data_IF_550384910842
#
_entry.id   IF_550384910842
#
_cell.length_a   1.000
_cell.length_b   1.000
_cell.length_c   1.000
_cell.angle_alpha   90.00
_cell.angle_beta   90.00
_cell.angle_gamma   90.00
#
_symmetry.space_group_name_H-M   'P 1'
#
loop_
_entity.id
_entity.type
_entity.pdbx_description
1 polymer ?
#
# COMPACT_ATOMS: atom_id res chain seq x y z
N UNK A 1 -5.53 -44.91 -18.96
CA UNK A 1 -6.90 -45.74 -19.05
C UNK A 1 -6.44 -46.62 -17.74
N UNK A 2 -7.07 -46.67 -16.44
CA UNK A 2 -7.98 -46.06 -15.73
C UNK A 2 -7.23 -46.19 -14.50
N UNK A 3 -6.99 -45.45 -13.34
CA UNK A 3 -7.41 -44.87 -12.02
C UNK A 3 -8.08 -46.47 -11.65
N UNK A 4 -7.21 -46.41 -10.10
CA UNK A 4 -7.82 -46.68 -9.02
C UNK A 4 -6.55 -46.93 -7.68
N UNK A 5 -7.12 -45.60 -7.29
CA UNK A 5 -7.51 -45.45 -5.41
C UNK A 5 -6.74 -45.47 -4.58
N UNK A 6 -6.15 -44.14 -3.89
CA UNK A 6 -5.27 -44.21 -2.63
C UNK A 6 -6.85 -44.23 -1.23
N UNK A 7 -5.63 -45.28 -0.49
CA UNK A 7 -6.12 -45.35 0.41
C UNK A 7 -5.38 -44.64 1.99
N UNK A 8 -6.76 -43.91 2.56
CA UNK A 8 -6.24 -42.59 3.72
C UNK A 8 -5.28 -42.83 5.05
N UNK A 9 -3.85 -43.26 5.06
CA UNK A 9 -3.49 -42.92 6.23
C UNK A 9 -3.57 -41.69 6.95
N UNK A 10 -4.48 -41.24 8.20
CA UNK A 10 -3.99 -40.20 9.03
C UNK A 10 -2.99 -40.49 9.30
N UNK A 11 -2.42 -39.23 9.65
CA UNK A 11 -0.99 -39.34 10.80
C UNK A 11 -1.42 -37.98 11.43
N UNK A 12 -1.43 -37.74 12.60
CA UNK A 12 -1.37 -36.64 13.38
C UNK A 12 0.07 -35.75 13.05
N UNK A 13 -0.03 -34.95 12.37
CA UNK A 13 1.31 -33.48 11.84
C UNK A 13 0.60 -32.62 12.47
N UNK A 14 1.32 -31.94 13.95
CA UNK A 14 0.87 -30.53 13.83
C UNK A 14 1.53 -29.85 13.01
N UNK A 15 1.09 -29.25 11.62
CA UNK A 15 1.70 -28.24 11.24
C UNK A 15 1.52 -26.48 12.01
N UNK A 16 3.01 -26.42 12.06
CA UNK A 16 3.40 -25.67 11.90
C UNK A 16 3.30 -25.29 11.06
N UNK A 17 2.66 -24.41 10.73
CA UNK A 17 2.53 -23.29 9.49
C UNK A 17 3.73 -22.21 10.40
N UNK A 18 4.11 -21.72 9.46
CA UNK A 18 5.14 -20.56 9.40
C UNK A 18 4.05 -19.66 9.58
N UNK A 19 4.15 -18.58 10.27
CA UNK A 19 3.03 -17.48 10.34
C UNK A 19 4.14 -16.55 9.29
N UNK A 20 2.77 -16.31 7.89
CA UNK A 20 3.03 -15.47 6.97
C UNK A 20 3.52 -14.23 7.76
N UNK A 21 4.60 -13.86 7.70
CA UNK A 21 5.35 -12.50 7.99
C UNK A 21 4.85 -11.88 6.29
N UNK A 22 3.29 -11.51 6.62
CA UNK A 22 2.79 -10.35 5.01
C UNK A 22 1.51 -9.79 5.61
N UNK A 23 1.15 -9.50 6.98
CA UNK A 23 -0.06 -8.97 7.25
C UNK A 23 0.09 -8.02 7.98
N UNK A 24 1.06 -7.05 8.12
CA UNK A 24 1.32 -5.59 8.35
C UNK A 24 0.12 -5.02 8.14
N UNK A 25 -1.05 -4.10 8.99
CA UNK A 25 -1.62 -3.44 8.27
C UNK A 25 -1.54 -1.86 7.71
N UNK A 26 0.18 -1.50 7.78
CA UNK A 26 0.78 -0.55 7.04
C UNK A 26 0.62 -1.00 5.38
N UNK A 27 0.36 -1.71 5.25
CA UNK A 27 0.72 -2.19 3.13
C UNK A 27 -0.60 -2.57 3.08
N UNK A 28 -1.49 -3.15 3.91
CA UNK A 28 -3.12 -3.35 3.59
C UNK A 28 -4.01 -2.61 4.24
N UNK A 29 -4.62 -2.11 3.74
CA UNK A 29 -5.70 -1.03 4.30
C UNK A 29 -6.45 -0.94 3.40
N UNK A 30 -7.87 -0.32 3.46
CA UNK A 30 -9.13 0.22 2.51
C UNK A 30 -8.96 1.55 3.10
N UNK A 31 -9.06 3.06 2.01
CA UNK A 31 -9.30 3.97 2.12
C UNK A 31 -10.95 4.88 2.79
N UNK A 32 -10.70 5.74 3.55
CA UNK A 32 -12.05 6.09 3.86
C UNK A 32 -11.90 7.53 4.22
N UNK A 33 -12.85 7.97 2.80
CA UNK A 33 -12.23 9.90 1.85
C UNK A 33 -13.55 10.65 2.58
N UNK A 34 -15.06 10.18 2.71
CA UNK A 34 -15.99 10.18 2.79
C UNK A 34 -15.67 11.87 3.31
N UNK A 35 -15.96 12.61 2.41
CA UNK A 35 -16.49 14.11 3.44
C UNK A 35 -17.14 14.26 4.35
N UNK A 36 -18.15 13.62 5.32
CA UNK A 36 -19.12 14.00 5.51
C UNK A 36 -18.42 13.29 7.01
N UNK A 37 -17.56 13.01 6.92
CA UNK A 37 -16.72 12.78 8.59
C UNK A 37 -16.00 13.61 8.76
N UNK A 38 -15.70 14.10 8.39
CA UNK A 38 -14.79 15.64 8.66
C UNK A 38 -15.67 16.49 9.99
N UNK A 39 -14.85 16.58 11.14
CA UNK A 39 -15.44 16.84 11.93
C UNK A 39 -15.89 18.51 12.14
N UNK A 40 -15.87 19.25 10.54
CA UNK A 40 -16.32 20.29 9.89
C UNK A 40 -17.59 20.32 9.26
N UNK A 41 -17.71 19.01 8.90
CA UNK A 41 -18.96 18.59 8.70
C UNK A 41 -20.67 18.63 8.92
N UNK A 42 -21.36 19.68 8.94
CA UNK A 42 -22.53 20.01 9.46
C UNK A 42 -23.98 19.57 8.80
N UNK A 43 -24.29 19.68 7.43
CA UNK A 43 -25.35 19.12 6.67
C UNK A 43 -26.36 18.05 7.15
N UNK A 44 -25.88 17.01 6.68
CA UNK A 44 -26.88 15.36 6.48
C UNK A 44 -26.07 14.77 7.42
N UNK A 45 -26.56 14.10 8.10
CA UNK A 45 -26.54 12.92 8.82
C UNK A 45 -26.20 11.55 7.93
N UNK A 46 -25.55 10.75 8.72
CA UNK A 46 -25.11 9.39 8.14
C UNK A 46 -24.77 8.47 9.15
N UNK A 47 -24.86 6.99 9.31
CA UNK A 47 -24.83 6.55 10.42
C UNK A 47 -23.99 4.94 9.80
N UNK A 48 -22.59 4.81 10.65
CA UNK A 48 -22.06 3.64 10.16
C UNK A 48 -22.58 1.96 11.01
N UNK A 49 -23.52 2.29 11.51
CA UNK A 49 -24.32 0.99 11.81
C UNK A 49 -24.63 0.03 10.60
N UNK A 50 -24.52 0.27 9.54
CA UNK A 50 -24.74 -0.48 8.14
C UNK A 50 -23.40 -0.73 7.46
N UNK A 51 -22.75 -0.23 8.07
CA UNK A 51 -21.48 -0.42 7.42
C UNK A 51 -20.50 -1.56 8.09
N UNK A 52 -20.46 -2.55 7.51
CA UNK A 52 -19.80 -3.57 7.94
C UNK A 52 -18.22 -3.61 7.71
N UNK A 53 -17.51 -2.92 8.99
CA UNK A 53 -16.49 -2.92 9.35
C UNK A 53 -15.41 -4.11 9.50
N UNK A 54 -14.35 -4.24 8.23
CA UNK A 54 -13.90 -6.24 8.29
C UNK A 54 -12.17 -5.19 7.56
N UNK A 55 -11.01 -5.55 8.65
CA UNK A 55 -10.45 -5.41 8.10
C UNK A 55 -9.40 -3.79 8.81
N UNK A 56 -8.24 -3.38 7.93
CA UNK A 56 -7.74 -2.12 8.57
C UNK A 56 -8.13 -0.93 7.51
N UNK A 57 -8.39 0.51 8.00
CA UNK A 57 -8.93 1.37 7.49
C UNK A 57 -7.92 2.28 7.71
N UNK A 58 -7.45 3.26 6.33
CA UNK A 58 -6.93 4.43 6.64
C UNK A 58 -8.22 5.90 6.06
N UNK A 59 -7.99 7.06 7.03
CA UNK A 59 -8.39 8.29 7.21
C UNK A 59 -7.64 8.79 5.93
N UNK A 60 -8.16 9.63 5.24
CA UNK A 60 -7.48 10.28 3.63
C UNK A 60 -8.72 11.31 2.84
N UNK A 61 -7.96 12.03 2.32
CA UNK A 61 -8.38 12.91 1.44
C UNK A 61 -9.25 13.88 2.23
N UNK A 62 -10.63 14.17 1.69
CA UNK A 62 -11.85 15.09 2.32
C UNK A 62 -12.40 14.30 3.84
N UNK A 63 -12.03 13.84 4.04
CA UNK A 63 -12.62 13.15 5.51
C UNK A 63 -11.38 13.84 6.41
N UNK A 64 -10.62 13.75 6.55
CA UNK A 64 -9.36 14.04 7.06
C UNK A 64 -8.56 13.26 7.27
N UNK A 65 -7.04 13.10 7.98
CA UNK A 65 -5.79 12.53 7.76
C UNK A 65 -6.08 11.29 9.25
N UNK A 66 -6.31 11.62 10.21
CA UNK A 66 -6.82 10.76 11.14
C UNK A 66 -8.31 10.63 12.12
N UNK A 67 -8.58 10.08 13.26
CA UNK A 67 -9.54 10.22 14.33
C UNK A 67 -9.21 11.19 15.05
N UNK A 68 -10.49 12.18 15.47
CA UNK A 68 -10.30 12.84 16.57
C UNK A 68 -9.71 11.95 17.91
N UNK A 69 -8.62 13.32 18.63
CA UNK A 69 -8.26 12.83 20.06
C UNK A 69 -9.34 13.26 21.38
N UNK A 70 -10.23 14.29 20.91
CA UNK A 70 -11.14 14.97 21.69
C UNK A 70 -12.61 15.21 21.20
N UNK A 71 -13.30 15.39 21.93
CA UNK A 71 -14.73 15.08 21.52
C UNK A 71 -14.96 16.60 20.34
N UNK A 72 -15.63 15.75 19.56
CA UNK A 72 -16.21 16.70 18.10
C UNK A 72 -17.43 17.40 18.78
N UNK A 73 -17.87 18.94 17.95
CA UNK A 73 -19.33 19.35 18.59
C UNK A 73 -20.35 18.28 18.10
N UNK A 74 -21.30 18.44 19.04
CA UNK A 74 -22.46 17.22 18.32
C UNK A 74 -23.05 17.76 17.34
N UNK A 75 -23.74 16.73 16.22
CA UNK A 75 -24.64 17.19 15.07
C UNK A 75 -23.37 17.26 13.82
N UNK A 76 -22.02 17.09 14.46
CA UNK A 76 -20.88 16.86 13.11
C UNK A 76 -20.26 16.26 12.55
N UNK A 77 -19.14 15.83 12.19
CA UNK A 77 -18.62 14.69 10.96
C UNK A 77 -20.14 14.10 9.95
N UNK A 78 -21.09 14.27 10.13
CA UNK A 78 -22.10 14.37 9.69
C UNK A 78 -23.19 12.89 10.14
N UNK A 79 -22.99 13.29 11.58
CA UNK A 79 -23.71 12.52 12.79
C UNK A 79 -24.34 12.75 13.98
N UNK A 80 -25.53 12.80 14.38
CA UNK A 80 -25.62 12.84 15.64
C UNK A 80 -25.21 12.99 16.40
N UNK A 81 -24.25 11.69 17.03
CA UNK A 81 -23.42 11.39 18.11
C UNK A 81 -22.05 10.76 17.48
N UNK A 82 -20.94 12.05 16.96
CA UNK A 82 -19.84 11.45 17.17
C UNK A 82 -19.52 11.04 17.30
N UNK A 83 -18.22 9.60 16.85
CA UNK A 83 -17.26 8.67 17.45
C UNK A 83 -16.32 9.17 17.63
N UNK A 84 -15.27 9.33 18.12
CA UNK A 84 -14.05 9.56 18.89
C UNK A 84 -13.00 8.67 19.30
N UNK A 85 -11.74 8.93 19.28
CA UNK A 85 -10.73 8.30 19.71
C UNK A 85 -10.42 8.56 21.41
N UNK A 86 -10.12 7.99 22.46
CA UNK A 86 -9.94 8.17 23.77
C UNK A 86 -8.59 7.97 24.02
N UNK A 87 -7.85 9.08 24.50
CA UNK A 87 -6.38 8.23 24.88
C UNK A 87 -5.25 8.83 23.98
N UNK A 88 -5.54 9.65 22.69
CA UNK A 88 -4.35 9.37 21.90
C UNK A 88 -4.19 8.83 20.62
N UNK A 89 -3.40 9.02 19.66
CA UNK A 89 -2.55 7.50 18.92
C UNK A 89 -1.42 7.80 19.37
N UNK A 90 -1.19 6.09 19.03
CA UNK A 90 0.00 5.77 19.07
C UNK A 90 1.27 6.47 18.62
N UNK A 91 2.61 5.77 19.42
CA UNK A 91 3.62 6.07 18.69
C UNK A 91 4.18 4.81 17.31
N UNK A 92 4.71 4.99 16.96
CA UNK A 92 5.78 3.59 16.13
C UNK A 92 6.11 3.00 16.52
N UNK A 93 6.78 3.06 17.70
CA UNK A 93 7.01 1.74 18.36
C UNK A 93 5.96 1.23 19.44
N UNK A 94 4.96 1.82 19.76
CA UNK A 94 3.74 0.94 20.50
C UNK A 94 3.19 0.20 19.63
N UNK A 95 3.63 -0.07 18.48
CA UNK A 95 2.82 -1.49 17.24
C UNK A 95 1.24 -1.19 17.42
N UNK A 96 0.44 -1.99 17.50
CA UNK A 96 -0.83 -2.36 17.68
C UNK A 96 -1.05 -2.04 18.91
N UNK A 97 -2.15 -0.70 19.36
CA UNK A 97 -2.42 -0.49 20.63
C UNK A 97 -4.04 -0.58 20.50
N UNK A 98 -4.88 -0.76 21.37
CA UNK A 98 -6.17 -0.96 21.97
C UNK A 98 -6.72 0.42 22.04
N UNK A 99 -7.60 1.16 21.77
CA UNK A 99 -7.80 2.81 22.14
C UNK A 99 -9.67 2.52 22.40
N UNK A 100 -10.01 3.13 23.35
CA UNK A 100 -11.29 3.48 23.37
C UNK A 100 -12.28 4.07 22.62
N UNK A 101 -13.08 3.74 22.18
CA UNK A 101 -14.02 4.77 21.30
C UNK A 101 -15.01 5.29 21.98
N UNK A 102 -14.99 6.34 22.04
CA UNK A 102 -16.06 7.69 22.47
C UNK A 102 -17.08 8.48 21.78
N UNK A 103 -18.67 8.59 22.78
CA UNK A 103 -19.06 8.91 21.99
C UNK A 103 -20.00 9.82 22.99
N UNK A 104 -21.04 10.70 22.08
CA UNK A 104 -22.22 11.37 23.52
C UNK A 104 -22.86 10.99 23.60
N UNK A 105 -23.93 10.56 25.07
CA UNK A 105 -24.96 10.06 25.07
C UNK A 105 -25.22 11.56 25.94
N UNK A 106 -26.65 11.68 25.23
CA UNK A 106 -27.36 13.17 25.82
C UNK A 106 -26.01 14.12 25.70
N UNK A 107 -26.02 14.88 26.69
CA UNK A 107 -24.80 15.95 27.46
C UNK A 107 -23.14 15.49 27.64
N UNK A 108 -23.75 14.31 28.07
CA UNK A 108 -22.64 13.50 28.72
C UNK A 108 -21.15 13.06 27.54
N UNK A 109 -20.35 12.83 27.83
CA UNK A 109 -19.19 12.01 27.29
C UNK A 109 -18.17 11.46 27.72
N UNK A 110 -17.64 9.97 27.26
CA UNK A 110 -16.55 9.39 28.24
C UNK A 110 -15.84 9.64 28.80
N UNK A 111 -15.31 11.43 28.62
CA UNK A 111 -14.28 12.03 29.41
C UNK A 111 -14.77 12.87 30.38
N UNK A 112 -16.24 12.90 30.80
CA UNK A 112 -16.72 13.32 32.43
C UNK A 112 -16.67 12.27 33.14
N UNK A 113 -15.49 12.27 34.43
CA UNK A 113 -15.81 11.51 35.61
C UNK A 113 -17.16 11.22 36.25
N UNK A 114 -18.27 11.84 35.95
CA UNK A 114 -19.77 11.98 36.84
C UNK A 114 -19.91 10.77 36.26
N UNK A 115 -19.85 9.55 36.94
CA UNK A 115 -20.35 8.39 36.90
C UNK A 115 -22.07 7.91 36.67
N UNK A 116 -22.38 6.90 36.58
CA UNK A 116 -24.09 6.59 36.51
C UNK A 116 -25.07 7.41 34.87
N UNK A 117 -25.34 6.65 34.09
CA UNK A 117 -26.68 6.92 33.55
C UNK A 117 -26.89 6.11 32.33
N UNK A 118 -25.86 5.92 31.67
CA UNK A 118 -26.47 5.34 30.13
C UNK A 118 -25.22 5.26 29.35
N UNK A 119 -26.01 3.57 28.74
CA UNK A 119 -24.87 3.19 27.59
C UNK A 119 -23.33 3.42 27.68
N UNK A 120 -22.68 2.46 28.20
CA UNK A 120 -21.22 2.41 28.01
C UNK A 120 -21.10 1.21 27.49
N UNK A 121 -21.21 1.79 25.77
CA UNK A 121 -20.18 0.95 24.88
C UNK A 121 -18.75 1.06 24.81
N UNK A 122 -18.26 -0.27 25.64
CA UNK A 122 -16.93 -0.26 25.55
C UNK A 122 -16.64 -0.66 24.34
N UNK A 123 -16.45 0.41 23.26
CA UNK A 123 -15.94 -0.28 22.02
C UNK A 123 -14.71 0.52 21.89
N UNK A 124 -13.63 -0.56 21.41
CA UNK A 124 -12.40 -0.22 21.22
C UNK A 124 -12.35 -0.10 19.70
N UNK A 125 -11.13 0.29 18.89
CA UNK A 125 -10.34 0.38 17.69
C UNK A 125 -9.00 0.08 18.03
N UNK A 126 -8.51 -1.09 17.21
CA UNK A 126 -7.54 -1.14 17.47
C UNK A 126 -6.82 -0.06 16.34
N UNK A 127 -5.31 0.57 16.63
CA UNK A 127 -5.33 1.56 16.01
C UNK A 127 -3.30 1.52 16.24
N UNK A 128 -3.08 1.34 14.95
CA UNK A 128 -1.67 1.34 14.32
C UNK A 128 -0.69 2.67 13.60
N UNK A 129 0.43 3.63 14.47
CA UNK A 129 0.87 4.81 13.68
C UNK A 129 1.95 3.65 12.57
N UNK A 130 2.01 3.89 11.17
CA UNK A 130 2.98 3.25 10.61
C UNK A 130 3.93 4.29 10.13
N UNK A 131 5.24 3.49 9.78
CA UNK A 131 6.17 4.46 9.59
C UNK A 131 6.35 5.26 8.48
N UNK A 132 5.46 4.97 7.83
CA UNK A 132 4.91 6.04 5.90
C UNK A 132 4.44 7.57 7.13
N UNK A 133 4.17 7.74 8.35
CA UNK A 133 3.36 8.89 8.90
C UNK A 133 2.23 8.70 9.10
N UNK A 134 1.21 8.41 9.12
CA UNK A 134 -0.21 7.59 8.93
C UNK A 134 -0.53 6.91 9.87
N UNK A 135 -1.53 6.58 10.39
CA UNK A 135 -2.43 5.96 11.02
C UNK A 135 -3.72 4.80 10.47
N UNK A 136 -3.30 4.01 10.86
CA UNK A 136 -4.56 2.60 10.54
C UNK A 136 -5.29 2.23 11.73
N UNK A 137 -6.89 1.56 11.32
CA UNK A 137 -7.85 1.65 12.30
C UNK A 137 -8.23 0.44 12.27
N UNK A 138 -8.31 -0.84 13.14
CA UNK A 138 -9.26 -1.77 12.94
C UNK A 138 -10.42 -1.48 13.80
N UNK A 139 -11.61 -0.60 12.93
CA UNK A 139 -12.93 -0.09 13.68
C UNK A 139 -13.82 -1.32 13.97
N UNK A 140 -14.03 -0.81 15.13
CA UNK A 140 -15.28 -2.15 15.24
C UNK A 140 -17.00 -2.06 14.81
N UNK A 141 -17.80 -3.00 14.27
CA UNK A 141 -19.00 -2.88 13.89
C UNK A 141 -19.97 -2.27 15.37
N UNK A 142 -20.52 -0.96 14.79
CA UNK A 142 -20.93 -0.52 15.82
C UNK A 142 -22.42 -1.34 16.00
N UNK A 143 -22.97 -1.44 16.97
CA UNK A 143 -24.40 -2.12 17.88
C UNK A 143 -25.04 -1.01 17.95
N UNK A 144 -26.51 -1.07 17.79
CA UNK A 144 -27.73 -0.09 18.30
C UNK A 144 -27.47 1.31 17.68
N UNK A 145 -29.01 1.62 17.48
CA UNK A 145 -29.08 3.46 16.93
C UNK A 145 -28.86 3.73 16.11
N UNK A 146 -29.22 4.00 15.24
CA UNK A 146 -28.80 4.47 13.51
C UNK A 146 -29.20 6.32 14.04
N UNK A 147 -27.68 6.80 14.30
CA UNK A 147 -27.02 8.27 14.95
C UNK A 147 -25.41 8.22 15.18
N UNK A 148 -25.11 7.45 14.54
CA UNK A 148 -23.23 7.03 15.37
C UNK A 148 -22.31 7.38 14.19
N UNK A 149 -21.36 7.80 13.74
CA UNK A 149 -20.31 7.75 13.03
C UNK A 149 -18.93 8.17 13.49
N UNK A 150 -18.09 7.16 12.88
CA UNK A 150 -16.54 7.26 12.93
C UNK A 150 -16.16 9.07 12.82
N UNK A 151 -16.02 10.05 13.18
CA UNK A 151 -15.79 11.20 12.77
C UNK A 151 -14.13 11.20 11.88
N UNK A 152 -13.20 11.80 11.47
CA UNK A 152 -12.12 12.42 11.21
C UNK A 152 -12.35 13.86 11.10
N UNK A 153 -10.72 13.77 11.41
CA UNK A 153 -9.89 15.35 11.66
C UNK A 153 -8.58 15.65 10.64
N UNK A 154 -8.71 16.74 9.71
CA UNK A 154 -7.38 17.25 8.81
C UNK A 154 -6.66 17.43 10.61
N UNK A 155 -5.39 17.22 10.98
CA UNK A 155 -4.39 17.11 11.98
C UNK A 155 -3.19 17.98 10.80
N UNK A 156 -2.62 18.80 10.80
CA UNK A 156 -1.40 19.71 9.90
C UNK A 156 -0.36 19.52 10.54
N UNK A 157 -0.48 19.46 12.31
CA UNK A 157 0.74 19.65 13.18
C UNK A 157 1.75 18.26 12.62
N UNK A 158 1.82 17.31 12.00
CA UNK A 158 2.44 16.20 11.35
C UNK A 158 2.85 16.31 10.05
N UNK A 159 3.28 16.82 8.96
CA UNK A 159 3.42 16.45 7.68
C UNK A 159 3.10 15.25 7.07
N UNK A 160 4.16 14.35 8.07
CA UNK A 160 4.15 12.97 7.55
C UNK A 160 2.55 12.80 7.72
N UNK A 161 1.38 12.78 8.20
CA UNK A 161 -0.31 12.70 8.12
C UNK A 161 -0.65 11.77 6.63
N UNK A 162 0.06 13.07 5.91
CA UNK A 162 -0.94 13.34 4.70
C UNK A 162 0.50 12.48 3.52
N UNK A 163 1.71 11.94 4.38
CA UNK A 163 2.38 11.96 3.14
C UNK A 163 1.97 10.60 2.41
N UNK A 164 2.51 10.55 0.67
CA UNK A 164 2.79 9.15 0.22
C UNK A 164 3.95 8.05 0.88
N UNK A 165 4.46 8.53 1.71
CA UNK A 165 5.72 7.82 2.35
C UNK A 165 5.29 6.36 2.75
N UNK A 166 6.24 4.93 1.93
CA UNK A 166 5.75 3.81 2.34
C UNK A 166 6.50 3.46 3.36
N UNK A 167 7.73 3.86 3.13
CA UNK A 167 8.81 3.04 4.18
C UNK A 167 8.99 3.77 5.57
N UNK A 168 9.25 4.97 5.34
CA UNK A 168 9.28 5.97 6.44
C UNK A 168 9.53 7.34 6.27
N UNK A 169 9.14 7.84 7.39
CA UNK A 169 8.62 9.79 7.02
C UNK A 169 9.54 10.62 8.07
N UNK A 170 10.04 11.67 7.74
CA UNK A 170 10.55 11.94 9.03
C UNK A 170 10.28 13.81 8.38
N UNK A 171 9.80 14.71 9.56
CA UNK A 171 9.38 16.25 9.22
C UNK A 171 10.94 16.86 9.39
N UNK A 172 11.39 17.47 7.94
CA UNK A 172 12.33 18.05 7.88
C UNK A 172 11.80 20.42 7.58
N UNK A 173 12.10 20.50 8.50
CA UNK A 173 11.99 22.04 8.49
C UNK A 173 9.82 22.33 8.07
N UNK A 174 9.14 21.30 8.67
CA UNK A 174 7.38 21.56 8.73
C UNK A 174 7.13 21.07 7.35
N UNK A 175 8.26 19.95 6.33
CA UNK A 175 7.95 19.45 5.14
C UNK A 175 7.93 17.67 5.62
N UNK A 176 7.35 17.12 5.06
CA UNK A 176 7.50 15.32 4.68
C UNK A 176 8.29 15.48 4.16
N UNK A 177 9.42 14.36 4.14
CA UNK A 177 10.42 14.26 3.66
C UNK A 177 10.52 12.33 3.62
N UNK A 178 10.24 11.33 3.09
CA UNK A 178 10.07 10.24 2.99
C UNK A 178 11.95 9.19 3.22
N UNK A 179 12.01 8.62 4.14
CA UNK A 179 13.57 7.51 4.87
C UNK A 179 13.22 6.70 3.80
N UNK A 180 13.91 5.47 2.61
CA UNK A 180 14.22 4.89 2.69
C UNK A 180 14.54 3.64 3.17
N UNK A 181 14.45 2.54 3.12
CA UNK A 181 15.58 1.56 2.85
C UNK A 181 17.42 1.84 2.50
N UNK A 182 18.01 1.15 3.13
CA UNK A 182 19.49 1.61 2.20
C UNK A 182 19.95 1.19 1.21
N UNK A 183 18.86 0.40 0.41
CA UNK A 183 18.74 -0.49 -0.79
C UNK A 183 17.88 0.78 -1.73
N UNK A 184 17.18 1.70 -1.47
CA UNK A 184 16.17 1.92 -2.37
C UNK A 184 16.63 3.21 -2.60
N UNK A 185 16.78 4.30 -3.83
CA UNK A 185 17.34 5.43 -4.15
C UNK A 185 15.31 6.53 -3.60
N UNK A 186 15.78 7.21 -2.96
CA UNK A 186 15.12 8.55 -3.31
C UNK A 186 15.14 9.19 -4.74
N UNK A 187 13.94 8.56 -5.48
CA UNK A 187 13.66 9.40 -6.46
C UNK A 187 13.57 10.94 -6.33
N UNK A 188 14.00 11.87 -7.09
CA UNK A 188 14.03 13.20 -6.92
C UNK A 188 13.03 13.99 -6.97
N UNK A 189 13.41 14.19 -5.70
CA UNK A 189 11.69 15.05 -5.05
C UNK A 189 11.16 14.42 -3.70
N UNK A 190 11.90 13.70 -2.87
CA UNK A 190 11.59 13.59 -1.52
C UNK A 190 9.97 12.97 -1.05
N UNK A 191 9.13 12.89 -1.98
CA UNK A 191 7.73 12.03 -1.96
C UNK A 191 7.70 10.80 -2.05
N UNK A 192 8.11 10.04 -2.16
CA UNK A 192 8.03 8.39 -2.58
C UNK A 192 9.67 7.81 -2.55
N UNK A 193 9.62 6.78 -1.56
CA UNK A 193 10.26 6.04 -1.80
C UNK A 193 10.01 5.00 -3.16
N UNK A 194 11.17 5.33 -4.01
CA UNK A 194 10.23 4.97 -5.63
C UNK A 194 10.76 4.82 -6.69
N UNK A 195 12.03 4.02 -6.45
CA UNK A 195 12.55 3.59 -7.76
C UNK A 195 11.59 2.49 -8.22
N UNK A 196 11.77 1.56 -9.72
CA UNK A 196 10.88 0.18 -9.72
C UNK A 196 12.00 -0.84 -8.77
N UNK A 197 10.82 -1.57 -8.52
CA UNK A 197 11.41 -2.58 -7.47
C UNK A 197 12.60 -3.09 -8.45
N UNK A 198 13.56 -3.76 -7.27
CA UNK A 198 14.42 -4.94 -7.47
C UNK A 198 14.06 -6.31 -7.81
N UNK A 199 14.93 -7.13 -8.27
CA UNK A 199 14.60 -8.42 -8.35
C UNK A 199 14.57 -9.37 -6.98
N UNK A 200 15.06 -9.14 -5.84
CA UNK A 200 14.89 -8.92 -4.82
C UNK A 200 13.34 -8.60 -3.44
N UNK A 201 13.21 -7.56 -4.48
CA UNK A 201 11.37 -6.98 -3.17
C UNK A 201 10.41 -7.62 -3.77
N UNK A 202 10.72 -8.68 -5.08
CA UNK A 202 9.38 -9.20 -5.47
C UNK A 202 8.04 -8.61 -6.22
N UNK A 203 7.09 -8.84 -5.58
CA UNK A 203 6.32 -7.96 -5.81
C UNK A 203 5.39 -7.26 -5.25
N UNK A 204 5.95 -6.17 -5.55
CA UNK A 204 5.68 -4.85 -4.99
C UNK A 204 4.19 -3.86 -5.33
N UNK A 205 3.23 -3.19 -4.38
CA UNK A 205 2.26 -2.31 -4.77
C UNK A 205 3.01 -0.97 -5.48
N UNK A 206 2.54 -0.16 -6.37
CA UNK A 206 2.92 0.83 -6.70
C UNK A 206 1.67 2.07 -7.48
N UNK A 207 1.57 3.06 -7.14
CA UNK A 207 0.38 3.86 -7.85
C UNK A 207 0.99 3.88 -9.68
N UNK A 208 -0.57 3.80 -10.05
CA UNK A 208 -0.72 4.66 -11.30
C UNK A 208 -0.25 5.83 -11.80
N UNK A 209 0.34 6.86 -12.41
CA UNK A 209 0.15 7.88 -12.65
C UNK A 209 -0.40 7.89 -14.19
N UNK A 210 -1.11 8.92 -14.89
CA UNK A 210 -1.63 8.63 -15.79
C UNK A 210 -1.69 10.49 -16.35
N UNK A 211 -2.17 10.38 -17.87
CA UNK A 211 -1.85 11.50 -18.29
C UNK A 211 -3.51 11.69 -18.76
N UNK A 212 -4.15 12.81 -18.88
CA UNK A 212 -5.42 13.31 -19.91
C UNK A 212 -4.27 14.37 -20.81
N UNK A 213 -4.88 14.25 -22.26
CA UNK A 213 -4.26 14.88 -23.28
C UNK A 213 -3.71 16.29 -23.55
N UNK A 214 -3.43 16.75 -22.45
CA UNK A 214 -2.34 18.24 -22.08
C UNK A 214 -1.69 18.04 -21.62
N UNK A 215 -1.69 17.54 -19.80
CA UNK A 215 -0.93 17.84 -18.92
C UNK A 215 0.45 17.09 -18.92
N UNK A 216 1.30 17.39 -17.98
CA UNK A 216 2.16 16.26 -17.86
C UNK A 216 1.83 15.45 -16.31
N UNK A 217 2.42 14.13 -16.68
CA UNK A 217 2.23 13.21 -15.47
C UNK A 217 1.71 13.27 -14.27
N UNK A 218 0.28 12.79 -13.83
CA UNK A 218 0.06 13.26 -12.65
C UNK A 218 -0.04 12.01 -11.94
N UNK A 219 0.67 12.08 -10.80
CA UNK A 219 0.09 11.29 -9.78
C UNK A 219 -0.64 11.30 -8.36
N UNK A 220 -1.45 12.62 -8.20
CA UNK A 220 -2.55 12.42 -7.57
C UNK A 220 -3.85 12.46 -7.67
N UNK A 221 -4.24 11.70 -7.12
CA UNK A 221 -5.63 11.57 -7.21
C UNK A 221 -6.31 11.30 -8.70
N UNK A 222 -5.94 9.93 -9.29
CA UNK A 222 -6.96 9.27 -10.50
C UNK A 222 -8.25 9.34 -10.31
N UNK A 223 -8.79 10.43 -10.59
CA UNK A 223 -10.48 10.62 -11.00
C UNK A 223 -10.43 10.04 -12.19
N UNK A 224 -9.75 9.49 -13.26
CA UNK A 224 -9.66 9.10 -14.68
C UNK A 224 -9.70 7.72 -14.34
N UNK A 225 -9.04 6.56 -13.74
CA UNK A 225 -9.12 5.74 -13.30
C UNK A 225 -9.69 5.18 -12.22
N UNK A 226 -10.49 3.57 -12.21
CA UNK A 226 -11.41 2.71 -10.98
C UNK A 226 -10.22 2.38 -10.03
N UNK A 227 -9.04 2.52 -10.23
CA UNK A 227 -8.07 2.28 -9.57
C UNK A 227 -6.70 2.88 -9.91
N UNK A 228 -6.01 2.69 -8.83
CA UNK A 228 -4.90 3.98 -8.47
C UNK A 228 -3.58 3.21 -7.87
N UNK A 229 -3.53 1.75 -8.39
CA UNK A 229 -2.23 1.22 -8.31
C UNK A 229 -2.38 0.27 -9.25
N UNK A 230 -1.16 -0.44 -9.41
CA UNK A 230 -1.11 -1.55 -10.65
C UNK A 230 0.61 -2.66 -9.26
N UNK A 231 0.39 -3.96 -9.64
CA UNK A 231 1.13 -4.60 -9.07
C UNK A 231 2.53 -5.12 -9.47
N UNK A 232 3.61 -4.50 -8.97
CA UNK A 232 4.79 -4.49 -10.21
C UNK A 232 5.93 -5.86 -9.92
N UNK A 233 6.58 -6.51 -10.55
CA UNK A 233 7.95 -7.05 -10.12
C UNK A 233 8.78 -6.76 -11.48
N UNK A 234 10.32 -6.65 -10.98
CA UNK A 234 11.41 -6.96 -12.16
C UNK A 234 11.66 -8.22 -11.73
N UNK A 235 11.98 -8.81 -12.78
CA UNK A 235 12.11 -10.21 -13.24
C UNK A 235 14.03 -10.24 -13.33
N UNK A 236 14.60 -11.67 -12.81
CA UNK A 236 15.84 -11.42 -13.32
C UNK A 236 16.31 -11.24 -14.67
N UNK A 237 15.07 -10.97 -15.78
CA UNK A 237 15.91 -10.85 -16.80
C UNK A 237 16.22 -9.43 -17.01
N UNK A 238 15.84 -8.65 -16.49
CA UNK A 238 16.12 -7.00 -16.55
C UNK A 238 14.56 -6.36 -16.76
N UNK A 239 13.10 -7.22 -17.07
CA UNK A 239 12.52 -6.66 -17.17
C UNK A 239 10.78 -6.54 -16.32
N UNK A 240 10.62 -5.64 -16.19
CA UNK A 240 9.45 -5.34 -15.56
C UNK A 240 7.92 -5.69 -15.36
N UNK A 241 7.07 -6.97 -14.80
CA UNK A 241 5.96 -7.76 -15.00
C UNK A 241 4.92 -6.93 -14.09
N UNK A 242 3.99 -6.08 -14.67
CA UNK A 242 2.66 -5.14 -13.86
C UNK A 242 1.32 -6.27 -14.19
N UNK A 243 0.71 -6.43 -13.58
CA UNK A 243 -0.68 -7.05 -12.71
C UNK A 243 -1.44 -6.01 -12.19
N UNK A 244 -2.01 -5.27 -13.29
CA UNK A 244 -3.46 -4.26 -13.03
C UNK A 244 -4.85 -5.17 -12.54
N UNK A 245 -5.08 -4.66 -11.60
CA UNK A 245 -6.87 -5.13 -10.71
C UNK A 245 -7.65 -5.44 -12.13
N UNK A 246 -8.59 -6.05 -11.93
CA UNK A 246 -9.58 -6.42 -12.59
C UNK A 246 -10.42 -5.18 -13.25
N UNK A 247 -10.41 -5.25 -14.44
CA UNK A 247 -10.52 -3.81 -15.14
C UNK A 247 -12.06 -3.43 -15.62
N UNK A 248 -12.35 -1.89 -15.28
CA UNK A 248 -13.32 -1.47 -16.16
C UNK A 248 -13.00 -0.14 -16.06
N UNK A 249 -12.76 0.56 -17.50
CA UNK A 249 -12.31 1.75 -17.76
C UNK A 249 -13.57 2.28 -17.65
N UNK A 250 -13.79 3.56 -16.82
CA UNK A 250 -14.96 4.85 -16.75
C UNK A 250 -14.64 5.83 -17.92
N UNK A 251 -13.57 5.72 -18.07
CA UNK A 251 -13.28 7.10 -19.96
C UNK A 251 -12.17 6.56 -20.50
N UNK A 252 -12.47 6.78 -21.74
CA UNK A 252 -11.98 6.25 -23.02
C UNK A 252 -10.72 7.11 -23.42
N UNK A 253 -10.21 7.88 -22.87
CA UNK A 253 -8.70 9.05 -23.03
C UNK A 253 -7.62 9.03 -21.88
N UNK A 254 -7.37 7.85 -21.45
CA UNK A 254 -6.02 8.08 -20.61
C UNK A 254 -4.69 7.25 -20.81
N UNK A 255 -3.83 7.93 -21.19
CA UNK A 255 -2.94 6.87 -21.26
C UNK A 255 -1.87 7.11 -19.55
N UNK A 256 -1.46 5.37 -19.17
CA UNK A 256 0.14 5.25 -18.68
C UNK A 256 0.72 5.70 -18.63
N UNK A 257 1.50 6.49 -17.74
CA UNK A 257 2.78 6.86 -17.96
C UNK A 257 3.81 6.23 -17.90
N UNK A 258 4.61 5.78 -18.47
CA UNK A 258 5.87 5.26 -18.23
C UNK A 258 7.28 6.03 -18.25
N UNK A 259 7.97 5.74 -17.32
CA UNK A 259 9.54 6.38 -16.97
C UNK A 259 10.69 5.21 -17.54
N UNK A 260 11.64 6.11 -18.44
CA UNK A 260 12.60 5.38 -18.71
C UNK A 260 13.62 5.35 -17.36
N UNK A 261 13.88 4.14 -16.68
CA UNK A 261 14.71 3.95 -15.80
C UNK A 261 16.15 3.97 -16.39
N UNK A 262 16.97 5.43 -16.44
CA UNK A 262 18.22 5.77 -17.18
C UNK A 262 19.30 5.37 -16.10
N UNK A 263 18.44 4.63 -14.92
CA UNK A 263 19.77 4.33 -14.08
C UNK A 263 19.88 2.30 -14.16
N UNK A 264 19.25 1.90 -15.13
CA UNK A 264 19.48 0.25 -15.24
C UNK A 264 20.31 0.36 -16.39
N UNK A 265 21.32 -0.16 -16.04
CA UNK A 265 22.64 -0.86 -17.17
C UNK A 265 21.82 -1.44 -18.19
N UNK A 266 20.53 -2.01 -18.33
CA UNK A 266 20.60 -2.35 -19.29
C UNK A 266 19.76 -2.17 -20.55
N UNK A 267 19.67 -0.57 -19.58
CA UNK A 267 18.27 0.27 -20.87
C UNK A 267 18.82 0.23 -21.96
N UNK A 268 19.98 0.13 -22.97
CA UNK A 268 20.57 0.17 -24.28
C UNK A 268 21.68 -1.07 -24.35
N UNK A 269 21.26 -1.95 -23.52
CA UNK A 269 22.64 -3.27 -23.62
C UNK A 269 22.00 -3.94 -25.36
N UNK A 270 23.36 -3.94 -25.75
CA UNK A 270 23.26 -4.59 -27.06
C UNK A 270 22.84 -6.36 -26.70
N UNK A 271 22.75 -6.56 -25.29
CA UNK A 271 22.34 -8.10 -24.76
C UNK A 271 21.11 -8.92 -26.08
N UNK A 272 21.52 -9.82 -26.92
CA UNK A 272 20.53 -10.49 -27.82
C UNK A 272 19.26 -11.11 -26.80
N UNK A 273 19.59 -11.87 -25.57
CA UNK A 273 18.37 -12.64 -25.02
C UNK A 273 18.77 -12.05 -23.17
N UNK A 274 19.10 -12.35 -22.09
CA UNK A 274 18.78 -11.69 -20.71
C UNK A 274 19.78 -10.66 -20.77
N UNK A 275 19.84 -9.73 -20.22
CA UNK A 275 20.41 -8.79 -19.18
C UNK A 275 20.61 -9.45 -17.97
N UNK A 276 21.11 -8.93 -17.13
CA UNK A 276 21.22 -8.59 -15.74
C UNK A 276 22.70 -7.19 -15.20
N UNK A 277 22.22 -6.30 -14.47
CA UNK A 277 23.07 -5.38 -13.93
C UNK A 277 24.38 -6.25 -12.76
N UNK A 278 25.26 -5.74 -13.35
CA UNK A 278 26.68 -6.33 -12.32
C UNK A 278 27.18 -4.65 -12.14
N UNK A 279 27.30 -4.68 -10.68
CA UNK A 279 27.74 -2.62 -10.21
C UNK A 279 27.87 -1.89 -11.84
N UNK A 280 27.15 -2.03 -11.98
CA UNK A 280 26.33 -0.78 -13.03
C UNK A 280 26.81 -1.23 -13.89
N UNK A 281 27.13 -1.95 -14.55
CA UNK A 281 27.31 -2.58 -16.41
C UNK A 281 26.54 -3.62 -16.93
N UNK A 282 25.77 -3.41 -17.86
CA UNK A 282 25.31 -4.52 -18.14
C UNK A 282 25.67 -5.83 -18.39
N UNK A 283 25.60 -6.71 -18.25
CA UNK A 283 26.04 -8.40 -18.14
C UNK A 283 25.23 -8.83 -18.92
N UNK A 284 25.05 -9.51 -20.08
CA UNK A 284 24.06 -11.08 -20.95
C UNK A 284 24.50 -11.64 -20.52
N UNK A 285 23.16 -12.80 -20.37
CA UNK A 285 22.96 -13.98 -19.85
C UNK A 285 22.45 -14.55 -20.78
N UNK A 286 22.54 -15.78 -21.14
CA UNK A 286 21.62 -16.55 -21.99
C UNK A 286 20.58 -17.81 -21.13
N UNK A 287 19.98 -18.25 -21.83
CA UNK A 287 18.94 -19.15 -21.39
C UNK A 287 19.45 -20.34 -21.46
N UNK A 288 19.27 -21.58 -21.07
CA UNK A 288 19.65 -22.62 -21.19
C UNK A 288 19.16 -23.53 -22.35
N UNK A 289 20.75 -24.13 -22.76
CA UNK A 289 21.23 -24.75 -24.32
C UNK A 289 21.75 -23.79 -25.25
N UNK A 290 22.17 -22.39 -24.58
CA UNK A 290 22.76 -20.95 -25.57
C UNK A 290 24.16 -20.76 -24.64
N UNK A 291 25.23 -20.80 -25.34
CA UNK A 291 26.27 -19.81 -24.80
C UNK A 291 26.57 -18.97 -24.95
N UNK A 292 26.67 -17.66 -24.22
CA UNK A 292 27.35 -16.06 -24.46
C UNK A 292 28.74 -16.58 -25.41
N UNK A 293 28.20 -15.97 -26.50
CA UNK A 293 29.68 -15.60 -27.54
C UNK A 293 30.71 -14.93 -27.38
N UNK A 294 31.74 -14.85 -28.12
CA UNK A 294 33.02 -13.79 -27.45
C UNK A 294 32.61 -12.62 -27.33
N UNK A 295 31.63 -11.74 -28.41
CA UNK A 295 31.27 -10.54 -28.47
C UNK A 295 30.44 -10.12 -26.84
N UNK A 296 30.44 -11.40 -25.99
CA UNK A 296 29.46 -10.93 -25.22
C UNK A 296 28.38 -10.33 -24.63
N UNK A 297 27.79 -10.33 -25.61
CA UNK A 297 26.46 -9.76 -26.39
C UNK A 297 25.36 -11.12 -27.01
N UNK A 298 26.09 -11.60 -27.73
CA UNK A 298 25.11 -12.65 -28.43
C UNK A 298 24.89 -14.10 -27.68
N UNK A 299 23.77 -14.36 -27.87
CA UNK A 299 23.69 -16.29 -27.54
C UNK A 299 24.09 -16.89 -28.53
N UNK A 300 24.27 -17.99 -28.61
CA UNK A 300 24.76 -19.07 -29.44
C UNK A 300 24.53 -20.22 -29.31
N UNK A 301 24.14 -21.47 -30.22
CA UNK A 301 24.06 -22.93 -29.50
C UNK A 301 25.36 -23.49 -29.24
N UNK A 302 25.88 -24.24 -28.57
CA UNK A 302 27.07 -25.43 -27.80
C UNK A 302 27.27 -25.98 -29.36
N UNK A 303 27.33 -25.30 -30.70
CA UNK A 303 28.29 -25.93 -31.81
C UNK A 303 28.96 -24.83 -32.84
N UNK A 304 30.03 -25.15 -33.15
CA UNK A 304 30.80 -24.59 -33.69
C UNK A 304 31.75 -23.23 -32.95
N UNK A 305 32.92 -23.92 -31.63
CA UNK A 305 33.86 -23.33 -31.96
C UNK A 305 35.20 -24.70 -32.73
N UNK A 306 35.60 -24.25 -33.84
CA UNK A 306 35.78 -25.15 -34.83
C UNK A 306 37.17 -26.55 -34.47
N UNK A 307 37.20 -27.45 -35.14
CA UNK A 307 38.65 -28.19 -35.21
C UNK A 307 38.96 -28.16 -36.31
N UNK A 308 39.81 -27.43 -37.19
CA UNK A 308 40.50 -28.02 -38.28
C UNK A 308 40.67 -29.46 -38.14
N UNK A 309 40.88 -29.97 -40.18
CA UNK A 309 41.14 -31.46 -40.47
C UNK A 309 40.57 -32.37 -39.13
N UNK A 310 39.51 -33.01 -40.46
CA UNK A 310 40.10 -34.43 -40.98
C UNK A 310 39.00 -35.65 -41.45
N UNK A 311 39.00 -35.73 -42.62
CA UNK A 311 38.23 -36.65 -43.35
C UNK A 311 37.95 -38.44 -42.31
N UNK A 312 37.10 -38.86 -41.77
CA UNK A 312 36.99 -40.52 -42.28
C UNK A 312 35.66 -40.39 -42.66
N UNK A 313 35.52 -41.25 -44.31
CA UNK A 313 34.90 -42.15 -44.59
C UNK A 313 33.59 -41.74 -44.91
#
# INVERSE_FOLDING_TARGET
MIDARYQVLFLLGVLWAPVRANDDPCHSYQPITDEWRNINYGQKYFCDITHRWHGWYRFMGRAGNKMPDSAPSQRHCGTSYPIWLSGGHPKVSNGIVSRRLCTYYSSYTCTTSSQHGAFQVYEYAKVKKCPGGYYVYQLPNLQFTCNRAFCAVKDTSDPCLDSNCTYGCVNQNGQAQCTCPANVLNSNRNQSCGGHPTVKDGIVKRNICTRSSSSRCSCYFNSHTTFDYAMVRKCPGGYYVYKFPQFQWQYCHVNICGVTDTSDPCLNSTCTHGCTGDKGSPVCTCPRNLVLAEDKNTCSNISVLGFPYALCL
#
